data_IF_035278331254
#
_entry.id   IF_035278331254
#
_cell.length_a   1.000
_cell.length_b   1.000
_cell.length_c   1.000
_cell.angle_alpha   90.00
_cell.angle_beta   90.00
_cell.angle_gamma   90.00
#
_symmetry.space_group_name_H-M   'P 1'
#
loop_
_entity.id
_entity.type
_entity.pdbx_description
1 polymer ?
#
# COMPACT_ATOMS: atom_id res chain seq x y z
N UNK A 1 3.49 -4.13 -20.21
CA UNK A 1 3.42 -5.15 -19.30
C UNK A 1 3.35 -4.87 -18.32
N UNK A 2 2.57 -4.68 -17.44
CA UNK A 2 1.65 -3.79 -16.64
C UNK A 2 2.71 -4.25 -14.88
N UNK A 3 3.41 -3.56 -14.77
CA UNK A 3 3.81 -3.61 -13.28
C UNK A 3 2.92 -3.98 -11.95
N UNK A 4 1.59 -4.14 -12.27
CA UNK A 4 0.87 -4.64 -11.10
C UNK A 4 0.89 -6.55 -10.93
N UNK A 5 1.14 -6.93 -12.32
CA UNK A 5 1.70 -8.15 -12.28
C UNK A 5 3.16 -9.01 -11.52
N UNK A 6 4.09 -8.00 -11.51
CA UNK A 6 5.02 -7.98 -10.45
C UNK A 6 5.24 -8.16 -9.03
N UNK A 7 4.11 -7.15 -8.46
CA UNK A 7 3.88 -7.21 -6.97
C UNK A 7 2.90 -9.16 -6.66
N UNK A 8 4.58 -9.95 -6.59
CA UNK A 8 4.18 -11.41 -6.64
C UNK A 8 4.19 -11.86 -5.31
N UNK A 9 4.52 -10.89 -4.26
CA UNK A 9 4.79 -10.90 -2.99
C UNK A 9 3.83 -10.85 -1.97
N UNK A 10 2.88 -12.20 -1.75
CA UNK A 10 2.06 -12.24 -0.97
C UNK A 10 2.38 -11.76 0.40
N UNK A 11 3.34 -11.95 1.17
CA UNK A 11 3.85 -11.47 2.53
C UNK A 11 3.87 -9.84 2.41
N UNK A 12 4.67 -9.37 1.13
CA UNK A 12 4.57 -7.80 1.37
C UNK A 12 3.48 -7.10 1.27
N UNK A 13 2.21 -7.44 0.60
CA UNK A 13 0.89 -7.57 0.92
C UNK A 13 0.46 -7.37 2.18
N UNK A 14 0.30 -8.68 3.32
CA UNK A 14 -0.03 -9.11 3.98
C UNK A 14 0.68 -8.03 4.96
N UNK A 15 2.19 -7.89 5.03
CA UNK A 15 2.87 -6.67 5.64
C UNK A 15 2.15 -5.68 5.85
N UNK A 16 1.74 -4.91 4.67
CA UNK A 16 0.89 -3.66 4.38
C UNK A 16 -0.74 -3.88 5.28
N UNK A 17 -0.95 -4.80 5.09
CA UNK A 17 -2.56 -5.29 5.65
C UNK A 17 -2.38 -5.19 7.13
N UNK A 18 -1.55 -5.88 7.94
CA UNK A 18 -0.71 -5.65 9.29
C UNK A 18 -0.59 -5.09 9.94
N UNK A 19 0.22 -3.78 8.83
CA UNK A 19 0.64 -2.33 9.28
C UNK A 19 -0.46 -1.05 9.18
N UNK A 20 -1.43 -1.83 8.25
CA UNK A 20 -2.88 -0.98 8.50
C UNK A 20 -4.06 -1.04 9.44
N UNK A 21 -3.58 -2.24 9.94
CA UNK A 21 -4.84 -2.72 10.99
C UNK A 21 -4.18 -2.27 12.03
N UNK A 22 -3.19 -2.30 12.24
CA UNK A 22 -2.11 -1.73 13.93
C UNK A 22 -2.13 -0.56 14.16
N UNK A 23 -1.70 0.09 13.12
CA UNK A 23 -1.95 1.97 12.85
C UNK A 23 -2.89 2.71 13.02
N UNK A 24 -3.71 1.76 12.23
CA UNK A 24 -5.64 2.10 12.14
C UNK A 24 -5.42 2.93 10.71
N UNK A 25 -7.03 3.15 9.98
CA UNK A 25 -7.11 4.09 8.47
C UNK A 25 -6.17 5.15 8.77
N UNK A 26 -6.71 5.97 9.76
CA UNK A 26 -6.17 7.64 9.82
C UNK A 26 -4.95 7.71 9.24
N UNK A 27 -4.10 7.54 10.58
CA UNK A 27 -2.76 7.16 10.95
C UNK A 27 -2.13 6.56 9.83
N UNK A 28 -1.96 5.69 9.26
CA UNK A 28 -1.89 4.70 8.24
C UNK A 28 -1.73 5.60 6.70
N UNK A 29 -2.72 6.40 6.56
CA UNK A 29 -3.51 7.03 5.19
C UNK A 29 -2.00 8.88 5.52
N UNK A 30 -2.06 9.01 7.31
CA UNK A 30 -1.45 10.11 7.02
C UNK A 30 0.46 9.87 7.12
N UNK A 31 0.55 8.92 7.72
CA UNK A 31 2.23 8.55 7.52
C UNK A 31 2.69 8.30 5.87
N UNK A 32 1.53 8.16 5.28
CA UNK A 32 1.94 7.53 3.99
C UNK A 32 1.64 8.22 2.59
N UNK A 33 1.05 9.33 3.27
CA UNK A 33 -0.21 10.40 2.25
C UNK A 33 -0.95 9.90 1.29
N UNK A 34 -1.76 8.75 1.30
CA UNK A 34 -3.01 8.14 0.31
C UNK A 34 -4.09 8.85 1.60
N UNK A 35 -5.03 9.44 -0.16
CA UNK A 35 -6.58 9.42 0.47
C UNK A 35 -6.73 8.03 0.36
N UNK A 36 -8.33 8.18 0.87
CA UNK A 36 -9.41 7.03 1.12
C UNK A 36 -9.96 6.35 -0.15
N UNK A 37 -9.76 5.35 -0.26
CA UNK A 37 -9.78 4.69 -1.74
C UNK A 37 -11.48 4.81 -2.21
N UNK A 38 -11.90 5.31 -2.93
CA UNK A 38 -13.28 5.28 -3.59
C UNK A 38 -13.74 4.40 -4.14
N UNK A 39 -13.38 3.14 -4.96
CA UNK A 39 -13.80 2.70 -5.59
C UNK A 39 -12.99 1.00 -5.34
N UNK A 40 -12.20 0.64 -4.91
CA UNK A 40 -11.87 -0.77 -4.69
C UNK A 40 -11.17 -0.57 -3.20
N UNK A 41 -11.53 -1.65 -2.65
CA UNK A 41 -11.07 -2.08 -1.17
C UNK A 41 -10.80 -3.49 -1.25
N UNK A 42 -9.64 -3.52 -0.14
CA UNK A 42 -8.80 -5.06 -0.03
C UNK A 42 -9.44 -5.74 1.34
N UNK A 43 -9.66 -6.63 0.99
CA UNK A 43 -10.35 -7.29 2.16
C UNK A 43 -9.12 -8.30 3.00
N UNK A 44 -8.72 -7.85 4.39
CA UNK A 44 -7.86 -9.09 5.06
C UNK A 44 -8.48 -9.87 4.82
N UNK A 45 -8.10 -11.32 4.49
CA UNK A 45 -8.78 -12.68 4.44
C UNK A 45 -8.46 -12.81 6.53
N UNK A 46 -8.03 -12.80 7.16
CA UNK A 46 -7.75 -13.02 8.70
C UNK A 46 -8.36 -12.34 9.14
N UNK A 47 -8.85 -11.18 9.30
CA UNK A 47 -9.61 -10.61 10.41
C UNK A 47 -10.97 -9.58 9.65
N UNK A 48 -10.98 -10.32 8.39
CA UNK A 48 -11.82 -9.49 7.34
C UNK A 48 -12.50 -7.83 7.59
N UNK A 49 -11.21 -7.28 7.56
CA UNK A 49 -10.95 -6.04 7.42
C UNK A 49 -10.97 -5.16 6.38
N UNK A 50 -11.94 -4.30 5.79
CA UNK A 50 -11.61 -3.87 4.61
C UNK A 50 -10.72 -2.54 4.87
N UNK A 51 -9.98 -2.41 4.01
CA UNK A 51 -8.81 -1.96 3.41
C UNK A 51 -8.28 -1.11 2.19
N UNK A 52 -8.15 0.01 2.20
CA UNK A 52 -7.83 0.98 1.59
C UNK A 52 -6.86 0.50 -0.07
N UNK A 53 -7.54 -0.19 -0.42
CA UNK A 53 -6.45 -1.08 -1.93
C UNK A 53 -5.71 -0.36 -2.54
N UNK A 54 -5.40 1.52 -2.26
CA UNK A 54 -4.39 1.84 -3.39
C UNK A 54 -3.11 2.13 -2.13
N UNK A 55 -3.67 2.54 -0.84
CA UNK A 55 -2.74 2.20 0.36
C UNK A 55 -1.85 1.16 0.20
N UNK A 56 -2.67 0.22 0.43
CA UNK A 56 -1.64 -1.22 0.51
C UNK A 56 -0.69 -1.16 -0.54
N UNK A 57 -1.88 -1.17 -1.72
CA UNK A 57 -0.69 -1.69 -2.84
C UNK A 57 0.33 -0.65 -3.00
N UNK A 58 0.57 0.54 -2.94
CA UNK A 58 2.03 1.36 -2.34
C UNK A 58 2.30 1.22 -1.55
N UNK A 59 1.78 0.83 -0.56
CA UNK A 59 2.92 0.62 0.93
C UNK A 59 3.61 -1.37 0.47
N UNK A 60 3.22 -1.92 -0.15
CA UNK A 60 3.20 -3.02 -0.12
C UNK A 60 4.55 -3.48 -1.90
N UNK A 61 4.57 -2.18 -2.31
CA UNK A 61 5.31 -1.72 -3.58
C UNK A 61 6.66 -1.12 -2.41
N UNK A 62 6.72 -0.48 -1.81
CA UNK A 62 7.49 0.01 -1.66
C UNK A 62 8.24 -1.21 -0.14
N UNK A 63 7.69 -1.92 0.13
CA UNK A 63 8.27 -3.41 1.05
C UNK A 63 8.89 -4.13 0.04
N UNK A 64 8.74 -4.13 -1.34
CA UNK A 64 9.22 -5.30 -1.84
C UNK A 64 10.17 -4.41 -2.97
N UNK A 65 9.79 -2.85 -2.80
CA UNK A 65 11.01 -2.45 -3.78
C UNK A 65 11.76 -1.03 -2.51
N UNK A 66 11.96 -1.78 -1.59
CA UNK A 66 12.98 -0.60 -0.75
C UNK A 66 13.50 0.49 -1.43
N UNK A 67 14.37 0.16 -2.49
CA UNK A 67 15.47 1.19 -3.06
C UNK A 67 15.13 2.14 -3.48
N UNK A 68 13.63 1.98 -4.07
CA UNK A 68 12.86 3.11 -4.71
C UNK A 68 11.87 3.82 -4.30
N UNK A 69 11.65 3.01 -2.59
CA UNK A 69 10.48 3.76 -1.65
C UNK A 69 9.35 3.49 -2.17
N UNK A 70 8.29 3.69 -1.16
CA UNK A 70 6.40 3.69 -1.01
C UNK A 70 6.21 4.09 -2.75
N UNK A 71 5.27 3.54 -3.46
CA UNK A 71 4.61 4.62 -4.46
C UNK A 71 3.75 5.89 -4.16
N UNK A 72 4.01 7.01 -4.02
CA UNK A 72 2.74 7.91 -3.75
C UNK A 72 1.40 7.66 -4.32
N UNK A 73 0.45 8.55 -4.10
CA UNK A 73 -0.91 8.30 -4.02
C UNK A 73 -1.19 8.93 -5.57
N UNK A 74 -0.29 9.40 -6.30
CA UNK A 74 0.08 9.77 -7.96
C UNK A 74 0.18 8.50 -8.39
N UNK A 75 0.93 7.58 -7.67
CA UNK A 75 1.64 6.39 -8.07
C UNK A 75 3.06 6.89 -9.19
N UNK A 76 3.19 7.85 -8.75
CA UNK A 76 5.63 8.18 -8.76
C UNK A 76 6.10 7.71 -7.57
N UNK A 77 7.19 7.26 -7.28
CA UNK A 77 8.15 6.72 -6.75
C UNK A 77 8.86 8.36 -5.73
N UNK A 78 8.30 8.00 -4.69
CA UNK A 78 8.95 9.36 -3.37
C UNK A 78 10.23 9.90 -3.16
N UNK A 79 11.19 8.90 -4.36
CA UNK A 79 12.72 9.05 -4.48
C UNK A 79 12.87 9.83 -5.73
N UNK A 80 12.11 11.05 -6.38
CA UNK A 80 12.04 12.16 -7.30
C UNK A 80 12.69 13.27 -6.57
N UNK A 81 14.09 13.07 -6.50
CA UNK A 81 14.83 14.48 -6.08
C UNK A 81 14.60 15.53 -7.16
N UNK A 82 14.77 16.60 -7.16
CA UNK A 82 14.52 17.85 -7.50
C UNK A 82 15.20 18.22 -6.31
#
# INVERSE_FOLDING_TARGET
MSQLSQLRSPAAVQAAIDEFVQLGRTKFLARHGYGKSRDFLVRDPKTGTDCDSKAIAGVAFGKQFPEQGPLTADGTVANSRW
#
